data_IF_902276422568
#
_entry.id   IF_902276422568
#
_cell.length_a   1.000
_cell.length_b   1.000
_cell.length_c   1.000
_cell.angle_alpha   90.00
_cell.angle_beta   90.00
_cell.angle_gamma   90.00
#
_symmetry.space_group_name_H-M   'P 1'
#
loop_
_entity.id
_entity.type
_entity.pdbx_description
1 polymer ?
#
# COMPACT_ATOMS: atom_id res chain seq x y z
N UNK A 1 13.64 -1.50 51.58
CA UNK A 1 12.69 -2.77 51.29
C UNK A 1 11.35 -2.75 50.42
N UNK A 2 10.71 -2.01 51.06
CA UNK A 2 9.09 -1.56 50.54
C UNK A 2 8.81 -0.93 49.23
N UNK A 3 9.50 0.22 49.30
CA UNK A 3 10.07 1.12 48.06
C UNK A 3 10.64 0.72 47.06
N UNK A 4 11.37 -0.17 47.29
CA UNK A 4 11.84 -0.72 46.04
C UNK A 4 11.12 -2.05 45.34
N UNK A 5 10.04 -2.68 46.32
CA UNK A 5 9.13 -3.30 45.83
C UNK A 5 7.82 -2.71 45.03
N UNK A 6 7.88 -0.85 45.25
CA UNK A 6 6.44 -0.59 44.80
C UNK A 6 6.95 0.36 43.25
N UNK A 7 8.47 0.27 43.08
CA UNK A 7 8.80 0.71 41.98
C UNK A 7 8.69 -0.39 41.13
N UNK A 8 9.61 -1.29 41.22
CA UNK A 8 9.48 -2.61 40.41
C UNK A 8 8.57 -3.15 40.20
N UNK A 9 6.63 -3.05 41.24
CA UNK A 9 5.64 -3.41 40.55
C UNK A 9 5.15 -2.24 39.74
N UNK A 10 5.42 -1.29 40.26
CA UNK A 10 5.02 -0.13 39.15
C UNK A 10 5.73 -0.09 37.57
N UNK A 11 6.49 -0.43 37.38
CA UNK A 11 7.32 -0.09 36.38
C UNK A 11 6.89 -1.83 35.21
N UNK A 12 6.56 -2.76 35.91
CA UNK A 12 5.63 -4.36 35.39
C UNK A 12 4.32 -3.77 34.88
N UNK A 13 3.58 -2.74 35.64
CA UNK A 13 2.30 -2.66 35.31
C UNK A 13 2.63 -1.68 34.11
N UNK A 14 3.48 -0.39 34.52
CA UNK A 14 3.13 0.52 33.37
C UNK A 14 3.73 -0.46 31.50
N UNK A 15 4.82 -1.21 31.61
CA UNK A 15 5.25 -1.62 30.59
C UNK A 15 4.09 -2.96 29.79
N UNK A 16 3.39 -3.45 30.98
CA UNK A 16 2.31 -4.23 30.22
C UNK A 16 1.05 -3.15 29.56
N UNK A 17 0.76 -1.92 30.10
CA UNK A 17 -0.31 -1.46 29.74
C UNK A 17 0.57 -0.23 28.52
N UNK A 18 1.78 -0.33 28.61
CA UNK A 18 2.49 0.18 27.02
C UNK A 18 2.25 -0.88 26.15
N UNK A 19 2.53 -2.30 26.10
CA UNK A 19 2.49 -3.12 25.31
C UNK A 19 0.99 -3.16 24.77
N UNK A 20 0.39 -3.24 25.56
CA UNK A 20 -1.24 -3.37 25.69
C UNK A 20 -1.61 -2.58 24.45
N UNK A 21 -1.26 -1.02 25.04
CA UNK A 21 -1.63 0.37 24.20
C UNK A 21 -1.12 0.34 23.01
N UNK A 22 -0.09 -0.29 22.80
CA UNK A 22 0.63 -0.20 21.43
C UNK A 22 0.27 -1.16 20.75
N UNK A 23 -0.18 -2.69 20.82
CA UNK A 23 -1.04 -3.35 20.27
C UNK A 23 -2.11 -3.10 19.67
N UNK A 24 -3.05 -2.25 20.43
CA UNK A 24 -4.18 -2.00 19.94
C UNK A 24 -4.17 -0.62 19.61
N UNK A 25 -3.24 0.61 19.91
CA UNK A 25 -3.05 1.24 18.48
C UNK A 25 -2.12 0.49 17.37
N UNK A 26 -1.72 -0.31 16.88
CA UNK A 26 -0.76 -1.06 16.11
C UNK A 26 -2.12 -1.77 15.64
N UNK A 27 -2.76 -2.31 15.40
CA UNK A 27 -4.05 -3.07 15.38
C UNK A 27 -5.29 -2.63 14.91
N UNK A 28 -5.88 -1.30 15.78
CA UNK A 28 -6.55 -0.27 14.89
C UNK A 28 -6.01 0.50 13.79
N UNK A 29 -4.87 0.83 13.90
CA UNK A 29 -4.05 1.13 12.88
C UNK A 29 -3.95 0.65 11.14
N UNK A 30 -4.03 -0.88 11.50
CA UNK A 30 -4.07 -1.55 10.45
C UNK A 30 -5.79 -1.72 9.93
N UNK A 31 -6.50 -1.65 10.94
CA UNK A 31 -7.70 -1.70 10.60
C UNK A 31 -8.90 -0.76 9.70
N UNK A 32 -7.67 0.49 9.81
CA UNK A 32 -8.00 2.01 9.57
C UNK A 32 -8.18 2.16 8.11
N UNK A 33 -6.42 1.49 7.33
CA UNK A 33 -6.23 1.36 6.20
C UNK A 33 -7.54 0.34 5.10
N UNK A 34 -8.54 -0.35 6.00
CA UNK A 34 -9.52 -1.47 5.22
C UNK A 34 -10.56 -0.47 5.10
N UNK A 35 -11.11 0.89 6.00
CA UNK A 35 -12.18 1.46 5.97
C UNK A 35 -11.81 2.12 4.82
N UNK A 36 -10.85 3.07 4.47
CA UNK A 36 -10.86 4.23 3.90
C UNK A 36 -11.25 3.38 2.12
N UNK A 37 -11.51 2.01 1.92
CA UNK A 37 -12.15 1.36 0.76
C UNK A 37 -13.39 1.56 0.02
N UNK A 38 -13.91 2.01 0.95
CA UNK A 38 -15.58 1.80 1.13
C UNK A 38 -16.42 3.19 1.01
N UNK A 39 -15.66 4.60 0.83
CA UNK A 39 -16.03 5.96 0.56
C UNK A 39 -15.68 6.47 -0.67
N UNK A 40 -15.36 6.21 -2.16
CA UNK A 40 -15.02 6.84 -3.22
C UNK A 40 -16.23 6.03 -4.08
N UNK A 41 -17.22 5.63 -3.58
CA UNK A 41 -18.28 5.24 -4.30
C UNK A 41 -19.42 6.42 -4.19
N UNK A 42 -19.06 7.81 -4.48
CA UNK A 42 -20.00 8.71 -4.63
C UNK A 42 -20.28 9.05 -5.61
N UNK A 43 -21.59 8.42 -6.63
CA UNK A 43 -21.83 8.39 -7.87
C UNK A 43 -22.50 9.70 -8.19
N UNK A 44 -21.84 10.40 -9.18
CA UNK A 44 -22.03 11.83 -9.52
C UNK A 44 -22.68 11.25 -10.78
N UNK A 45 -24.33 12.26 -10.58
CA UNK A 45 -24.95 12.16 -12.14
C UNK A 45 -23.84 12.03 -13.49
N UNK A 46 -24.59 10.66 -14.16
CA UNK A 46 -23.68 10.99 -15.66
C UNK A 46 -24.69 11.95 -16.77
N UNK A 47 -24.08 12.66 -16.98
CA UNK A 47 -24.25 13.76 -17.88
C UNK A 47 -23.61 13.18 -19.07
N UNK A 48 -24.52 12.52 -20.15
CA UNK A 48 -24.33 12.40 -21.81
C UNK A 48 -23.50 13.18 -22.26
N UNK A 49 -21.79 12.84 -22.34
CA UNK A 49 -21.05 13.31 -23.60
C UNK A 49 -20.68 12.55 -24.13
N UNK A 50 -20.45 12.57 -25.45
CA UNK A 50 -19.73 11.79 -26.37
C UNK A 50 -18.76 10.67 -26.37
N UNK A 51 -18.65 9.59 -26.35
CA UNK A 51 -17.42 8.08 -26.23
C UNK A 51 -15.79 9.37 -26.11
N UNK A 52 -15.92 9.86 -24.94
CA UNK A 52 -14.43 10.04 -24.37
C UNK A 52 -14.59 9.05 -23.21
N UNK A 53 -13.78 7.61 -23.43
CA UNK A 53 -14.33 6.55 -22.50
C UNK A 53 -13.62 7.36 -20.99
N UNK A 54 -14.62 6.94 -20.19
CA UNK A 54 -14.95 7.72 -18.39
C UNK A 54 -13.28 7.13 -18.11
N UNK A 55 -12.43 8.33 -18.15
CA UNK A 55 -11.59 8.07 -17.08
C UNK A 55 -11.68 8.40 -15.67
N UNK A 56 -11.71 7.31 -14.65
CA UNK A 56 -12.04 8.24 -13.05
C UNK A 56 -11.03 8.58 -12.67
N UNK A 57 -9.21 8.06 -13.12
CA UNK A 57 -8.05 8.60 -12.84
C UNK A 57 -7.57 8.49 -13.45
N UNK A 58 -6.24 9.57 -13.60
CA UNK A 58 -5.22 9.69 -14.19
C UNK A 58 -4.15 9.80 -13.43
N UNK A 59 -2.87 9.19 -13.96
CA UNK A 59 -1.89 8.66 -13.33
C UNK A 59 -0.67 9.59 -13.82
N UNK A 60 0.08 10.20 -13.53
CA UNK A 60 0.93 11.06 -14.63
C UNK A 60 2.59 10.16 -13.58
N UNK A 61 3.16 9.79 -14.92
CA UNK A 61 4.43 8.92 -14.75
C UNK A 61 4.12 6.92 -14.50
N UNK A 62 3.96 6.11 -15.28
CA UNK A 62 4.64 4.86 -15.41
C UNK A 62 6.07 4.34 -14.64
N UNK A 63 6.40 4.90 -13.67
CA UNK A 63 7.51 4.45 -13.21
C UNK A 63 6.97 2.80 -12.32
N UNK A 64 7.97 2.92 -11.33
CA UNK A 64 7.68 1.76 -10.23
C UNK A 64 6.01 2.27 -9.48
N UNK A 65 6.04 3.39 -8.68
CA UNK A 65 4.93 3.45 -8.08
C UNK A 65 3.55 3.80 -8.44
N UNK A 66 3.75 4.70 -9.87
CA UNK A 66 2.77 5.10 -10.80
C UNK A 66 1.79 3.19 -11.32
N UNK A 67 2.95 2.65 -11.86
CA UNK A 67 2.45 1.60 -12.32
C UNK A 67 2.01 0.29 -11.42
N UNK A 68 2.26 0.26 -9.72
CA UNK A 68 1.93 -0.54 -8.75
C UNK A 68 0.23 0.19 -8.38
N UNK A 69 0.39 1.63 -8.26
CA UNK A 69 -1.11 2.03 -8.18
C UNK A 69 -2.10 2.19 -9.63
N UNK A 70 -1.35 2.53 -10.67
CA UNK A 70 -2.42 2.04 -12.19
C UNK A 70 -2.94 0.41 -11.18
N UNK A 71 -2.33 -0.27 -11.36
CA UNK A 71 -2.74 -1.75 -11.27
C UNK A 71 -3.36 -2.17 -9.99
N UNK A 72 -3.17 -1.31 -8.69
CA UNK A 72 -3.64 -1.76 -7.60
C UNK A 72 -5.57 -1.12 -7.76
N UNK A 73 -5.77 0.10 -8.38
CA UNK A 73 -6.73 0.53 -8.52
C UNK A 73 -7.44 -0.13 -9.93
N UNK A 74 -6.96 -0.92 -10.87
CA UNK A 74 -7.61 -1.23 -11.94
C UNK A 74 -7.97 -2.71 -11.46
N UNK A 75 -7.48 -3.25 -10.52
CA UNK A 75 -7.64 -4.31 -10.05
C UNK A 75 -9.49 -4.29 -8.64
N UNK A 76 -9.43 -2.86 -8.51
CA UNK A 76 -10.66 -2.67 -7.78
C UNK A 76 -11.31 -2.02 -8.71
N UNK A 77 -10.87 -1.91 -10.20
CA UNK A 77 -12.42 -1.85 -11.16
C UNK A 77 -12.30 -0.15 -11.80
N UNK A 78 -11.48 0.21 -10.96
CA UNK A 78 -11.34 1.75 -11.45
C UNK A 78 -10.81 2.03 -13.03
N UNK A 79 -11.67 2.76 -13.58
CA UNK A 79 -10.60 3.30 -15.55
C UNK A 79 -9.58 4.14 -14.97
N UNK A 80 -8.25 3.56 -15.15
CA UNK A 80 -7.13 4.54 -14.61
C UNK A 80 -6.59 4.98 -16.19
N UNK A 81 -5.96 6.15 -16.37
CA UNK A 81 -4.96 6.38 -17.39
C UNK A 81 -3.91 7.04 -16.79
N UNK A 82 -2.58 6.17 -17.46
CA UNK A 82 -1.34 6.15 -17.06
C UNK A 82 -0.56 6.86 -18.29
N UNK A 83 -0.02 8.17 -18.24
CA UNK A 83 0.56 8.76 -18.46
C UNK A 83 1.93 8.61 -18.78
N UNK A 84 2.94 8.12 -18.95
CA UNK A 84 4.88 8.34 -19.31
C UNK A 84 5.40 9.15 -20.26
N UNK A 85 6.50 9.48 -19.91
CA UNK A 85 7.21 10.69 -21.22
C UNK A 85 7.88 9.58 -21.92
N UNK A 86 8.07 8.29 -21.16
CA UNK A 86 8.97 7.50 -22.12
C UNK A 86 8.67 5.70 -22.00
N UNK A 87 7.85 5.07 -22.95
CA UNK A 87 7.45 3.85 -22.53
C UNK A 87 8.95 3.17 -22.49
N UNK A 88 9.66 3.76 -22.93
CA UNK A 88 11.00 2.28 -23.86
C UNK A 88 11.40 1.98 -22.30
N UNK A 89 12.60 0.96 -22.34
CA UNK A 89 12.72 0.33 -21.08
C UNK A 89 14.30 1.76 -20.07
N UNK A 90 13.92 2.43 -19.51
CA UNK A 90 14.94 3.60 -19.02
C UNK A 90 16.44 2.62 -18.59
N UNK A 91 17.30 3.69 -19.70
CA UNK A 91 19.19 3.31 -19.45
C UNK A 91 19.06 4.06 -18.19
N UNK A 92 18.97 3.86 -17.00
CA UNK A 92 19.55 3.92 -15.59
C UNK A 92 19.83 3.06 -14.72
N UNK A 93 20.64 3.33 -13.71
CA UNK A 93 20.72 2.25 -12.49
C UNK A 93 20.11 2.61 -11.51
N UNK A 94 18.72 2.19 -11.50
CA UNK A 94 18.18 2.98 -10.22
C UNK A 94 16.90 1.57 -10.31
N UNK A 95 16.35 1.35 -9.00
CA UNK A 95 15.27 0.39 -8.65
C UNK A 95 15.62 -1.02 -8.62
N UNK A 96 16.94 -1.33 -8.80
CA UNK A 96 17.24 -2.75 -8.76
C UNK A 96 17.57 -3.81 -7.61
N UNK A 97 17.76 -3.04 -6.43
CA UNK A 97 17.64 -4.04 -5.11
C UNK A 97 16.06 -3.61 -4.46
N UNK A 98 15.27 -4.91 -4.25
CA UNK A 98 14.20 -4.95 -3.59
C UNK A 98 13.60 -5.12 -2.28
N UNK A 99 13.72 -4.22 -1.53
CA UNK A 99 13.27 -4.99 0.17
C UNK A 99 12.75 -5.60 -0.17
N UNK A 100 12.89 -6.44 1.52
CA UNK A 100 11.99 -7.67 2.00
C UNK A 100 10.29 -7.14 2.14
N UNK A 101 10.17 -5.77 1.99
CA UNK A 101 8.76 -5.30 2.43
C UNK A 101 8.09 -4.77 1.14
N UNK A 102 9.12 -4.08 0.09
CA UNK A 102 8.64 -4.23 -1.07
C UNK A 102 7.90 -5.96 -1.59
N UNK A 103 9.11 -6.71 -1.56
CA UNK A 103 9.04 -8.02 -2.05
C UNK A 103 7.72 -8.84 -1.40
N UNK A 104 7.16 -8.69 -0.24
CA UNK A 104 5.93 -9.26 0.27
C UNK A 104 4.60 -8.10 -0.13
N UNK A 105 4.92 -6.57 -0.47
CA UNK A 105 3.74 -5.96 -1.11
C UNK A 105 3.60 -6.63 -2.78
N UNK A 106 4.55 -6.89 -3.08
CA UNK A 106 4.32 -7.35 -4.49
C UNK A 106 3.61 -8.68 -4.42
N UNK A 107 3.58 -9.94 -3.20
CA UNK A 107 2.84 -11.35 -3.73
C UNK A 107 1.78 -11.11 -3.04
N UNK A 108 1.18 -9.85 -1.77
CA UNK A 108 -0.02 -9.65 -1.69
C UNK A 108 -0.72 -8.99 -3.07
N UNK A 109 -0.39 -8.69 -3.67
CA UNK A 109 -0.64 -8.11 -4.97
C UNK A 109 -0.67 -8.81 -5.95
N UNK A 110 -0.49 -10.12 -6.11
CA UNK A 110 -0.02 -11.16 -6.67
C UNK A 110 0.60 -10.41 -8.41
N UNK A 111 1.69 -9.55 -7.98
CA UNK A 111 2.60 -9.55 -9.03
C UNK A 111 4.08 -10.09 -8.51
N UNK A 112 4.54 -10.80 -8.06
CA UNK A 112 5.67 -11.13 -7.89
C UNK A 112 5.76 -12.40 -9.22
N UNK A 113 7.30 -11.88 -9.86
CA UNK A 113 7.64 -12.67 -10.93
C UNK A 113 7.56 -14.28 -10.76
N UNK A 114 7.47 -15.14 -11.62
CA UNK A 114 7.75 -16.11 -11.66
C UNK A 114 9.64 -15.83 -11.77
N UNK A 115 10.07 -16.71 -10.75
CA UNK A 115 11.41 -16.80 -11.14
C UNK A 115 11.64 -17.84 -11.78
N UNK A 116 12.07 -17.73 -13.19
CA UNK A 116 12.25 -18.57 -13.91
C UNK A 116 13.98 -18.63 -13.63
N UNK A 117 14.17 -19.86 -12.69
CA UNK A 117 15.67 -20.87 -12.50
C UNK A 117 16.32 -20.88 -13.86
N UNK A 118 16.81 -19.62 -14.79
CA UNK A 118 17.37 -20.21 -15.71
C UNK A 118 19.18 -20.18 -15.07
N UNK A 119 18.99 -20.84 -14.31
CA UNK A 119 20.61 -21.12 -13.73
C UNK A 119 20.50 -22.07 -12.75
N UNK A 120 19.44 -23.05 -12.80
CA UNK A 120 19.67 -24.73 -12.40
C UNK A 120 19.46 -25.60 -14.15
#
# INVERSE_FOLDING_TARGET
>A
MAEQYIVVVAGVIASLLGFVFLYYNSLVRFWGLTKLKRRSALELPKENSEAVGTTDIIIVGAGVAGAALAYSLGKDGRQVLVIERNLNAPNRIAGESLLPGGYLKLIELGLQGKQENSWI
#
